data_IF_977403239875
#
_entry.id   IF_977403239875
#
_cell.length_a   1.000
_cell.length_b   1.000
_cell.length_c   1.000
_cell.angle_alpha   90.00
_cell.angle_beta   90.00
_cell.angle_gamma   90.00
#
_symmetry.space_group_name_H-M   'P 1'
#
loop_
_entity.id
_entity.type
_entity.pdbx_description
1 polymer ?
#
# COMPACT_ATOMS: atom_id res chain seq x y z
N UNK A 1 -9.65 -18.80 -6.40
CA UNK A 1 -10.41 -18.21 -6.73
C UNK A 1 -9.73 -16.84 -7.04
N UNK A 2 -9.50 -16.57 -8.60
CA UNK A 2 -8.51 -15.85 -9.11
C UNK A 2 -8.90 -14.66 -9.07
N UNK A 3 -7.58 -13.63 -8.60
CA UNK A 3 -7.47 -12.36 -8.70
C UNK A 3 -7.36 -11.54 -9.60
N UNK A 4 -8.69 -10.67 -10.08
CA UNK A 4 -9.01 -9.68 -11.10
C UNK A 4 -8.38 -8.64 -10.87
N UNK A 5 -7.29 -8.15 -10.97
CA UNK A 5 -6.45 -6.96 -11.40
C UNK A 5 -7.58 -5.76 -11.76
N UNK A 6 -8.45 -5.48 -11.72
CA UNK A 6 -9.18 -4.39 -12.25
C UNK A 6 -8.61 -3.01 -13.16
N UNK A 7 -7.04 -2.79 -13.28
CA UNK A 7 -6.37 -1.41 -13.89
C UNK A 7 -6.17 -2.61 -14.98
N UNK A 8 -6.51 -1.74 -16.26
CA UNK A 8 -6.14 -2.08 -17.51
C UNK A 8 -4.21 -1.89 -17.37
N UNK A 9 -3.34 -3.05 -17.60
CA UNK A 9 -1.78 -2.69 -17.85
C UNK A 9 -1.59 -1.53 -18.26
N UNK A 10 -0.95 -0.90 -17.79
CA UNK A 10 -0.66 0.17 -18.66
C UNK A 10 0.76 -0.18 -19.65
N UNK A 11 0.05 0.10 -20.62
CA UNK A 11 0.90 -0.16 -22.08
C UNK A 11 2.23 0.35 -22.35
N UNK A 12 3.06 -0.18 -21.63
CA UNK A 12 4.51 0.80 -21.91
C UNK A 12 4.61 0.62 -23.47
N UNK A 13 5.21 1.43 -24.11
CA UNK A 13 5.15 1.87 -25.46
C UNK A 13 5.97 -0.01 -25.79
N UNK A 14 6.17 -0.90 -26.09
CA UNK A 14 7.04 -2.11 -26.38
C UNK A 14 8.29 -1.52 -26.72
N UNK A 15 9.16 -2.30 -26.10
CA UNK A 15 10.50 -1.65 -26.67
C UNK A 15 10.33 -1.72 -27.73
N UNK A 16 10.70 -0.78 -28.54
CA UNK A 16 10.73 -0.84 -30.16
C UNK A 16 12.33 -1.60 -30.43
N UNK A 17 12.25 -2.30 -31.29
CA UNK A 17 13.09 -3.29 -31.47
C UNK A 17 14.34 -2.00 -31.97
N UNK A 18 15.29 -2.16 -31.24
CA UNK A 18 16.65 -1.54 -31.41
C UNK A 18 16.86 -1.64 -33.39
N UNK A 19 16.35 -0.43 -34.19
CA UNK A 19 16.95 -1.07 -35.51
C UNK A 19 18.49 -0.69 -35.40
N UNK A 20 19.36 -1.78 -35.03
CA UNK A 20 20.51 -1.70 -35.73
C UNK A 20 21.21 -0.83 -36.84
N UNK A 21 22.11 -0.09 -36.48
CA UNK A 21 22.71 1.08 -37.28
C UNK A 21 23.06 0.70 -38.65
N UNK A 22 23.54 -0.64 -38.09
CA UNK A 22 24.80 -1.65 -38.98
C UNK A 22 24.02 -3.14 -39.42
N UNK A 23 24.17 -3.40 -40.10
CA UNK A 23 23.36 -4.84 -40.75
C UNK A 23 24.64 -5.84 -40.08
N UNK A 24 25.56 -5.21 -39.10
CA UNK A 24 26.96 -6.05 -38.19
C UNK A 24 25.58 -6.88 -37.38
N UNK A 25 25.72 -7.98 -37.54
CA UNK A 25 24.81 -9.21 -35.95
C UNK A 25 25.98 -9.76 -35.32
N UNK A 26 25.76 -10.36 -34.20
CA UNK A 26 26.99 -10.78 -33.58
C UNK A 26 26.97 -12.11 -33.77
N UNK A 27 27.98 -12.70 -34.14
CA UNK A 27 27.32 -14.23 -34.11
C UNK A 27 27.27 -14.79 -33.04
N UNK A 28 25.77 -15.95 -33.67
CA UNK A 28 25.23 -16.53 -32.46
C UNK A 28 26.34 -17.50 -31.81
N UNK A 29 26.30 -17.61 -30.21
CA UNK A 29 26.70 -18.57 -29.03
C UNK A 29 27.40 -19.93 -30.24
N UNK A 30 26.03 -20.74 -30.73
CA UNK A 30 26.32 -21.84 -31.46
C UNK A 30 27.11 -21.98 -32.63
N UNK A 31 27.05 -20.79 -33.33
CA UNK A 31 28.15 -20.25 -34.31
C UNK A 31 29.63 -20.44 -33.50
N UNK A 32 29.46 -19.54 -32.40
CA UNK A 32 30.97 -19.15 -31.78
C UNK A 32 31.54 -20.36 -31.43
N UNK A 33 30.80 -21.80 -30.57
CA UNK A 33 30.84 -23.16 -29.81
C UNK A 33 31.75 -23.56 -31.40
N UNK A 34 30.71 -23.67 -32.16
CA UNK A 34 31.63 -24.93 -33.64
C UNK A 34 32.71 -24.27 -33.91
N UNK A 35 32.78 -22.70 -34.62
CA UNK A 35 34.25 -22.19 -34.62
C UNK A 35 35.53 -22.32 -33.87
N UNK A 36 34.91 -22.58 -32.51
CA UNK A 36 36.26 -22.64 -31.90
C UNK A 36 36.53 -24.19 -31.74
N UNK A 37 35.48 -25.15 -31.67
CA UNK A 37 35.12 -26.33 -31.51
C UNK A 37 36.33 -26.86 -32.33
N UNK A 38 35.85 -26.45 -33.73
CA UNK A 38 36.65 -26.65 -34.83
C UNK A 38 37.89 -26.29 -35.17
N UNK A 39 38.36 -25.26 -34.95
CA UNK A 39 39.51 -25.13 -34.80
C UNK A 39 40.60 -25.07 -33.81
N UNK A 40 40.23 -25.72 -32.46
CA UNK A 40 40.74 -25.76 -31.25
C UNK A 40 41.12 -27.30 -30.90
N UNK A 41 39.73 -27.81 -30.86
CA UNK A 41 39.79 -29.32 -30.47
C UNK A 41 40.13 -29.91 -31.88
N UNK A 42 39.48 -29.78 -33.08
CA UNK A 42 39.28 -30.71 -34.41
C UNK A 42 40.43 -30.41 -34.84
N UNK A 43 41.30 -29.44 -34.67
CA UNK A 43 42.64 -29.13 -35.47
C UNK A 43 42.38 -28.81 -36.77
N UNK A 44 41.12 -28.17 -36.93
CA UNK A 44 40.83 -27.90 -38.51
C UNK A 44 41.48 -26.09 -38.64
N UNK A 45 42.48 -25.87 -39.93
CA UNK A 45 42.83 -24.82 -40.28
C UNK A 45 41.98 -23.38 -39.69
N UNK A 46 42.99 -22.05 -39.41
CA UNK A 46 41.31 -21.18 -38.84
C UNK A 46 41.19 -20.42 -40.27
N UNK A 47 42.04 -20.39 -41.90
CA UNK A 47 41.22 -20.22 -43.00
C UNK A 47 40.28 -21.22 -43.35
N UNK A 48 40.39 -22.33 -43.38
CA UNK A 48 39.41 -23.69 -43.70
C UNK A 48 38.33 -23.17 -42.53
N UNK A 49 38.09 -23.05 -41.36
CA UNK A 49 37.06 -22.35 -40.72
C UNK A 49 36.06 -21.73 -41.07
N UNK A 50 37.32 -20.35 -41.25
CA UNK A 50 36.52 -19.20 -41.32
C UNK A 50 35.70 -18.71 -43.25
N UNK A 51 36.57 -19.85 -44.32
CA UNK A 51 35.60 -19.49 -45.22
C UNK A 51 34.72 -20.69 -45.18
N UNK A 52 34.26 -22.13 -44.53
CA UNK A 52 33.16 -22.36 -44.26
C UNK A 52 31.79 -21.75 -43.89
N UNK A 53 32.31 -20.71 -42.38
CA UNK A 53 31.31 -19.85 -41.58
C UNK A 53 31.31 -18.60 -42.37
N UNK A 54 31.93 -18.31 -43.30
CA UNK A 54 32.03 -16.93 -43.92
C UNK A 54 32.11 -16.13 -43.08
N UNK A 55 33.22 -16.13 -42.50
CA UNK A 55 33.73 -14.72 -41.32
C UNK A 55 35.09 -14.76 -41.81
N UNK A 56 36.16 -13.26 -41.63
CA UNK A 56 36.74 -12.87 -41.52
C UNK A 56 37.35 -13.70 -40.34
N UNK A 57 39.18 -14.19 -40.86
CA UNK A 57 40.09 -15.40 -40.19
C UNK A 57 40.59 -14.31 -38.82
N UNK A 58 40.39 -12.84 -39.29
CA UNK A 58 40.92 -12.39 -38.10
C UNK A 58 40.39 -12.01 -36.80
N UNK A 59 38.95 -11.86 -37.37
CA UNK A 59 37.66 -11.79 -36.43
C UNK A 59 37.75 -13.66 -35.80
N UNK A 60 38.04 -14.53 -36.37
CA UNK A 60 37.68 -16.16 -35.66
C UNK A 60 39.12 -15.97 -34.59
N UNK A 61 40.32 -15.45 -35.44
CA UNK A 61 41.33 -15.43 -34.34
C UNK A 61 41.46 -14.65 -33.38
N UNK A 62 40.99 -13.59 -32.90
CA UNK A 62 40.35 -12.92 -32.29
C UNK A 62 39.08 -13.39 -31.25
N UNK A 63 38.24 -13.89 -31.75
CA UNK A 63 37.42 -14.40 -31.03
C UNK A 63 38.19 -15.80 -30.23
N UNK A 64 39.19 -16.64 -30.63
CA UNK A 64 39.75 -17.89 -30.19
C UNK A 64 40.58 -16.50 -28.78
N UNK A 65 41.27 -16.03 -28.98
CA UNK A 65 42.25 -15.74 -28.04
C UNK A 65 40.99 -14.93 -26.81
N UNK A 66 39.88 -14.14 -26.99
CA UNK A 66 39.44 -13.76 -26.52
C UNK A 66 38.66 -14.71 -25.54
N UNK A 67 37.84 -16.01 -26.11
CA UNK A 67 37.44 -17.37 -25.01
C UNK A 67 38.59 -17.83 -24.23
N UNK A 68 39.76 -18.01 -25.07
CA UNK A 68 40.63 -18.54 -24.44
C UNK A 68 41.04 -17.90 -22.88
N UNK A 69 41.60 -16.77 -23.01
CA UNK A 69 41.43 -15.35 -21.93
C UNK A 69 40.35 -15.75 -20.82
N UNK A 70 39.25 -15.82 -21.40
CA UNK A 70 38.00 -16.16 -20.40
C UNK A 70 37.79 -17.39 -20.12
N UNK A 71 38.36 -18.69 -20.21
CA UNK A 71 38.57 -19.50 -19.95
C UNK A 71 39.33 -19.40 -18.96
N UNK A 72 40.88 -19.32 -19.01
CA UNK A 72 41.60 -18.74 -17.92
C UNK A 72 41.13 -18.10 -16.88
N UNK A 73 40.52 -17.06 -16.82
CA UNK A 73 40.10 -15.83 -15.59
C UNK A 73 39.36 -16.75 -15.16
N UNK A 74 37.89 -17.39 -15.32
CA UNK A 74 36.78 -18.27 -14.83
C UNK A 74 37.31 -19.54 -14.58
N UNK A 75 38.37 -19.74 -14.97
CA UNK A 75 38.82 -21.76 -14.80
C UNK A 75 37.54 -22.89 -15.01
N UNK A 76 36.88 -22.31 -15.93
CA UNK A 76 35.78 -23.04 -17.08
C UNK A 76 36.80 -23.66 -18.27
N UNK A 77 36.51 -25.01 -18.54
CA UNK A 77 37.20 -25.90 -20.03
C UNK A 77 36.43 -24.98 -21.04
N UNK A 78 36.62 -25.21 -22.54
CA UNK A 78 36.25 -24.45 -23.26
C UNK A 78 35.46 -24.89 -23.40
N UNK A 79 34.76 -26.26 -23.56
CA UNK A 79 33.26 -26.66 -24.06
C UNK A 79 32.11 -26.21 -23.56
N UNK A 80 32.46 -25.27 -22.26
CA UNK A 80 31.24 -24.31 -21.60
C UNK A 80 30.62 -23.03 -22.13
N UNK A 81 29.15 -23.85 -21.95
CA UNK A 81 28.30 -23.20 -22.68
C UNK A 81 28.62 -21.59 -22.51
N UNK A 82 28.85 -21.18 -21.00
CA UNK A 82 28.17 -19.86 -21.05
C UNK A 82 29.50 -18.97 -21.39
N UNK A 83 30.76 -19.66 -21.83
CA UNK A 83 31.94 -18.82 -22.22
C UNK A 83 31.46 -18.50 -23.85
N UNK A 84 30.21 -18.65 -24.63
CA UNK A 84 30.30 -18.80 -26.00
C UNK A 84 28.93 -17.22 -25.35
N UNK A 85 28.33 -16.86 -24.45
CA UNK A 85 27.35 -15.87 -24.36
C UNK A 85 28.32 -14.92 -24.83
N UNK A 86 27.18 -13.71 -24.98
CA UNK A 86 27.21 -12.34 -25.38
C UNK A 86 27.30 -11.89 -23.98
N UNK A 87 28.88 -11.27 -23.82
CA UNK A 87 28.94 -10.15 -22.59
C UNK A 87 28.36 -9.15 -22.73
N UNK A 88 27.56 -8.89 -21.45
CA UNK A 88 27.04 -7.72 -21.36
C UNK A 88 27.39 -6.71 -21.66
N UNK A 89 27.22 -5.87 -22.62
CA UNK A 89 27.57 -4.77 -23.76
C UNK A 89 28.23 -3.65 -22.53
N UNK A 90 29.29 -2.82 -22.89
CA UNK A 90 29.26 -1.82 -21.98
C UNK A 90 28.55 -1.07 -22.09
N UNK A 91 26.96 -0.82 -21.62
CA UNK A 91 26.33 -0.01 -21.32
C UNK A 91 26.84 1.38 -20.91
N UNK A 92 26.46 2.42 -21.56
CA UNK A 92 26.27 4.03 -20.89
C UNK A 92 26.37 3.56 -19.06
N UNK A 93 27.39 4.25 -18.46
CA UNK A 93 27.56 4.51 -17.18
C UNK A 93 26.12 4.92 -16.91
N UNK A 94 25.85 4.79 -15.53
CA UNK A 94 24.66 4.95 -14.90
C UNK A 94 25.17 6.25 -14.08
N UNK A 95 23.51 7.03 -14.43
CA UNK A 95 24.03 8.72 -14.17
C UNK A 95 24.13 8.45 -12.17
N UNK A 96 23.26 7.46 -11.64
CA UNK A 96 23.33 7.84 -10.49
C UNK A 96 24.01 6.60 -9.28
N UNK A 97 25.01 6.80 -8.70
CA UNK A 97 25.48 5.83 -7.74
C UNK A 97 24.43 5.02 -6.82
N UNK A 98 24.52 4.15 -6.22
CA UNK A 98 23.32 3.32 -5.17
C UNK A 98 23.56 4.62 -4.15
N UNK A 99 24.55 5.31 -3.75
CA UNK A 99 24.94 6.07 -2.36
C UNK A 99 23.79 7.27 -3.03
N UNK A 100 23.84 7.64 -3.67
CA UNK A 100 23.13 8.53 -4.29
C UNK A 100 21.37 8.48 -4.18
N UNK A 101 20.99 6.87 -5.04
CA UNK A 101 19.52 6.47 -4.48
C UNK A 101 19.65 6.39 -3.68
N UNK A 102 19.89 6.30 -2.47
CA UNK A 102 19.62 5.62 -0.95
C UNK A 102 19.46 7.64 -0.55
N UNK A 103 20.10 8.41 -1.16
CA UNK A 103 19.93 9.67 -0.45
C UNK A 103 18.34 10.66 -0.78
N UNK A 104 17.93 9.95 -2.43
CA UNK A 104 16.84 10.58 -3.27
C UNK A 104 15.48 10.10 -2.32
N UNK A 105 15.80 8.70 -1.91
CA UNK A 105 15.00 8.11 -1.29
C UNK A 105 14.46 8.78 0.33
N UNK A 106 15.57 8.59 0.68
CA UNK A 106 16.02 9.48 2.21
C UNK A 106 15.36 10.97 1.69
N UNK A 107 15.19 11.49 1.21
CA UNK A 107 14.78 12.78 0.90
C UNK A 107 13.42 12.63 0.57
N UNK A 108 13.09 12.17 0.03
CA UNK A 108 11.66 11.88 -0.33
C UNK A 108 10.89 11.41 0.31
N UNK A 109 11.22 10.50 1.05
CA UNK A 109 10.69 9.91 2.24
C UNK A 109 10.38 10.83 3.80
N UNK A 110 11.53 11.55 3.97
CA UNK A 110 11.69 12.23 5.31
C UNK A 110 10.43 13.01 6.35
N UNK A 111 9.73 13.42 5.19
CA UNK A 111 8.54 14.31 6.03
C UNK A 111 7.13 14.17 4.85
N UNK A 112 6.09 14.44 5.29
CA UNK A 112 4.81 14.44 4.17
C UNK A 112 5.24 14.90 3.21
N UNK A 113 5.66 16.31 3.51
CA UNK A 113 5.42 17.28 1.85
C UNK A 113 6.27 16.72 0.78
N UNK A 114 7.54 16.13 1.16
CA UNK A 114 8.16 15.74 0.29
C UNK A 114 7.75 14.38 -0.11
N UNK A 115 6.95 13.58 0.56
CA UNK A 115 6.16 12.46 -0.10
C UNK A 115 5.33 12.85 -1.29
N UNK A 116 4.28 13.78 -0.90
CA UNK A 116 3.89 14.30 -1.54
C UNK A 116 3.81 15.09 -3.33
N UNK A 117 4.83 15.77 -2.92
CA UNK A 117 5.34 16.41 -3.82
C UNK A 117 5.47 15.08 -5.48
N UNK A 118 4.63 15.89 -6.84
CA UNK A 118 4.79 15.45 -7.39
C UNK A 118 6.50 15.06 -8.45
N UNK A 119 6.84 14.16 -8.80
CA UNK A 119 8.32 13.93 -9.76
C UNK A 119 8.50 15.06 -10.34
N UNK A 120 8.00 16.17 -11.28
CA UNK A 120 8.66 17.34 -11.67
C UNK A 120 8.33 18.51 -11.07
N UNK A 121 7.61 18.16 -9.84
CA UNK A 121 7.59 19.43 -8.69
C UNK A 121 8.79 19.23 -7.50
N UNK A 122 9.23 18.22 -7.35
CA UNK A 122 10.38 17.65 -6.66
C UNK A 122 11.84 18.04 -7.70
N UNK A 123 11.88 17.75 -8.99
CA UNK A 123 13.07 17.81 -9.69
C UNK A 123 13.29 19.77 -9.71
N UNK A 124 11.94 20.50 -10.40
CA UNK A 124 11.81 21.47 -10.50
C UNK A 124 12.63 22.60 -9.50
N UNK A 125 12.47 22.11 -8.09
CA UNK A 125 12.66 22.93 -6.63
C UNK A 125 14.09 22.84 -6.51
N UNK A 126 14.56 21.72 -7.68
CA UNK A 126 16.41 21.81 -7.14
C UNK A 126 16.54 21.20 -5.97
N UNK A 127 16.19 20.78 -4.78
CA UNK A 127 16.44 19.84 -4.12
C UNK A 127 18.04 19.28 -3.90
N UNK A 128 17.61 18.29 -4.86
CA UNK A 128 18.46 17.45 -5.45
C UNK A 128 19.73 17.73 -5.60
N UNK A 129 19.94 19.02 -6.25
CA UNK A 129 21.53 19.95 -6.71
C UNK A 129 21.70 20.48 -5.56
N UNK A 130 20.96 21.37 -4.38
CA UNK A 130 21.54 21.50 -2.96
C UNK A 130 22.18 20.52 -2.26
N UNK A 131 21.80 19.22 -2.71
CA UNK A 131 22.41 18.20 -1.45
C UNK A 131 23.31 17.08 -2.39
N UNK A 132 23.80 18.08 -3.65
CA UNK A 132 25.09 17.36 -4.39
C UNK A 132 24.67 16.54 -5.68
N UNK A 133 23.68 16.27 -5.94
CA UNK A 133 23.15 15.60 -6.60
C UNK A 133 23.06 15.72 -8.68
N UNK A 134 23.20 14.78 -9.19
CA UNK A 134 23.79 15.79 -10.30
C UNK A 134 21.68 15.85 -10.81
N UNK A 135 22.47 16.85 -11.77
CA UNK A 135 20.80 16.90 -12.74
C UNK A 135 20.06 15.51 -13.45
N UNK A 136 18.93 15.50 -12.83
CA UNK A 136 18.40 14.38 -13.58
C UNK A 136 16.66 14.41 -14.20
N UNK A 137 16.42 13.69 -15.19
CA UNK A 137 15.41 13.65 -15.72
C UNK A 137 14.10 13.10 -14.67
N UNK A 138 13.19 13.30 -14.61
CA UNK A 138 11.79 13.01 -14.04
C UNK A 138 11.41 11.54 -14.40
N UNK A 139 12.15 11.15 -15.44
CA UNK A 139 12.21 9.74 -15.54
C UNK A 139 12.85 8.74 -14.68
N UNK A 140 14.20 9.16 -14.31
CA UNK A 140 15.16 8.91 -13.93
C UNK A 140 14.68 8.63 -12.44
N UNK A 141 14.16 9.98 -12.00
CA UNK A 141 13.83 10.10 -10.59
C UNK A 141 12.95 8.88 -10.14
N UNK A 142 11.41 8.61 -10.81
CA UNK A 142 10.40 7.90 -11.09
C UNK A 142 11.55 6.26 -10.88
N UNK A 143 12.17 5.80 -11.82
CA UNK A 143 12.96 4.63 -11.74
C UNK A 143 13.63 4.29 -10.93
N UNK A 144 14.21 5.57 -10.33
CA UNK A 144 14.79 5.18 -8.56
C UNK A 144 13.77 4.65 -7.48
N UNK A 145 12.56 5.60 -7.47
CA UNK A 145 11.56 5.31 -6.28
C UNK A 145 10.80 3.90 -6.88
N UNK A 146 10.73 3.33 -8.15
CA UNK A 146 9.99 2.42 -8.49
C UNK A 146 10.98 0.92 -8.20
N UNK A 147 12.36 1.35 -8.30
CA UNK A 147 13.10 0.25 -8.33
C UNK A 147 13.30 0.11 -5.88
N UNK A 148 12.88 0.97 -5.91
CA UNK A 148 12.99 1.30 -4.61
C UNK A 148 11.55 0.67 -3.88
N UNK A 149 10.61 0.10 -4.46
CA UNK A 149 9.07 -0.43 -4.18
C UNK A 149 8.33 0.60 -3.85
N UNK A 150 8.41 1.78 -3.64
CA UNK A 150 7.40 3.25 -3.60
C UNK A 150 6.73 3.55 -5.38
N UNK A 151 5.49 3.63 -4.74
CA UNK A 151 4.58 3.95 -5.63
C UNK A 151 3.88 5.49 -4.93
N UNK A 152 3.35 5.83 -6.47
CA UNK A 152 2.44 7.03 -5.87
C UNK A 152 1.00 6.68 -5.97
N UNK A 153 0.63 6.39 -4.73
CA UNK A 153 -0.73 5.95 -3.89
C UNK A 153 -1.66 6.86 -3.43
N UNK A 154 -2.98 7.07 -3.87
CA UNK A 154 -3.84 8.15 -2.89
C UNK A 154 -3.36 7.84 -1.42
N UNK A 155 -3.18 9.07 -0.77
CA UNK A 155 -3.31 9.03 0.55
C UNK A 155 -5.24 8.48 1.21
N UNK A 156 -4.82 7.66 2.61
CA UNK A 156 -6.49 7.89 2.98
C UNK A 156 -6.40 8.48 4.20
N UNK A 157 -7.56 8.81 4.56
CA UNK A 157 -7.56 9.54 5.80
C UNK A 157 -8.13 8.86 6.72
N UNK A 158 -7.73 9.02 7.78
CA UNK A 158 -7.80 8.24 9.02
C UNK A 158 -8.05 9.41 10.32
N UNK A 159 -9.16 8.70 11.57
CA UNK A 159 -8.71 9.61 12.52
C UNK A 159 -7.45 8.91 13.08
N UNK A 160 -6.88 10.12 13.56
CA UNK A 160 -5.31 9.74 14.42
C UNK A 160 -6.04 9.39 15.91
N UNK A 161 -5.80 7.97 16.16
CA UNK A 161 -6.08 7.65 17.57
C UNK A 161 -4.81 7.70 18.62
N UNK A 162 -5.21 7.95 20.19
CA UNK A 162 -4.14 7.83 21.04
C UNK A 162 -3.56 6.21 21.29
N UNK A 163 -2.74 5.97 22.21
CA UNK A 163 -2.32 4.45 22.37
C UNK A 163 -3.60 4.06 23.03
N UNK A 164 -4.43 4.49 24.05
CA UNK A 164 -5.32 4.20 24.76
C UNK A 164 -6.34 3.33 24.21
N UNK A 165 -7.06 4.50 23.29
CA UNK A 165 -7.95 4.48 22.04
C UNK A 165 -7.42 3.07 21.53
N UNK A 166 -6.24 2.75 21.00
CA UNK A 166 -5.93 1.56 20.54
C UNK A 166 -6.23 0.54 21.15
N UNK A 167 -6.12 0.48 22.42
CA UNK A 167 -6.01 -0.34 23.22
C UNK A 167 -7.55 -0.95 23.61
N UNK A 168 -8.19 -0.18 23.84
CA UNK A 168 -10.03 0.51 24.35
C UNK A 168 -10.51 -0.34 22.87
N UNK A 169 -9.69 0.11 21.20
CA UNK A 169 -10.33 -0.72 20.43
C UNK A 169 -10.19 -2.42 20.22
N UNK A 170 -8.91 -2.73 20.73
CA UNK A 170 -8.33 -3.61 20.50
C UNK A 170 -9.11 -4.71 21.71
N UNK A 171 -9.48 -4.49 22.89
CA UNK A 171 -10.29 -4.65 23.99
C UNK A 171 -11.59 -5.42 23.56
N UNK A 172 -12.07 -4.07 22.95
CA UNK A 172 -13.54 -4.27 22.46
C UNK A 172 -13.39 -5.19 20.96
N UNK A 173 -12.53 -5.54 20.53
CA UNK A 173 -12.39 -6.45 19.06
C UNK A 173 -12.35 -8.30 19.80
N UNK A 174 -11.78 -7.79 20.88
CA UNK A 174 -11.19 -9.22 21.43
C UNK A 174 -12.82 -9.68 22.19
N UNK A 175 -13.16 -8.84 22.91
CA UNK A 175 -14.43 -9.49 23.83
C UNK A 175 -15.57 -9.63 22.66
N UNK A 176 -15.88 -9.11 21.13
CA UNK A 176 -16.74 -8.61 20.36
C UNK A 176 -16.28 -9.93 18.93
N UNK A 177 -15.56 -10.76 19.66
CA UNK A 177 -14.78 -12.00 18.09
C UNK A 177 -16.08 -12.80 18.00
N UNK A 178 -16.48 -12.15 16.66
CA UNK A 178 -17.13 -13.13 15.74
C UNK A 178 -16.77 -14.40 15.70
N UNK A 179 -15.19 -14.75 15.91
CA UNK A 179 -14.92 -16.28 16.20
C UNK A 179 -14.37 -16.49 17.81
N UNK A 180 -14.65 -17.72 17.98
CA UNK A 180 -14.70 -17.68 19.45
C UNK A 180 -13.51 -18.84 19.89
N UNK A 181 -13.11 -19.88 18.66
CA UNK A 181 -12.13 -20.91 18.97
C UNK A 181 -11.05 -21.00 17.86
N UNK A 182 -12.09 -20.90 16.69
CA UNK A 182 -10.89 -20.78 15.33
C UNK A 182 -11.20 -19.97 14.43
N UNK A 183 -10.82 -19.82 13.39
CA UNK A 183 -10.94 -18.58 12.43
C UNK A 183 -11.95 -18.74 11.54
N UNK A 184 -13.18 -17.92 11.49
CA UNK A 184 -14.18 -18.74 10.60
C UNK A 184 -15.35 -19.44 11.54
N UNK A 185 -15.43 -19.92 12.50
CA UNK A 185 -16.09 -20.69 13.31
C UNK A 185 -17.51 -19.95 13.26
N UNK A 186 -17.55 -19.15 13.59
CA UNK A 186 -18.78 -18.24 13.99
C UNK A 186 -19.27 -18.20 15.04
N UNK A 187 -18.96 -18.72 16.43
CA UNK A 187 -19.26 -19.35 17.26
C UNK A 187 -19.17 -18.07 18.37
N UNK A 188 -18.75 -16.89 18.49
CA UNK A 188 -18.09 -15.77 19.09
C UNK A 188 -20.07 -15.45 19.06
N UNK A 189 -19.53 -13.36 18.75
CA UNK A 189 -20.26 -12.58 19.08
C UNK A 189 -21.01 -12.33 17.45
N UNK A 190 -22.61 -12.64 17.65
CA UNK A 190 -23.27 -13.09 16.35
C UNK A 190 -23.68 -11.20 15.86
N UNK A 191 -23.18 -10.85 15.03
CA UNK A 191 -23.07 -9.72 14.16
C UNK A 191 -24.56 -9.47 13.71
N UNK A 192 -24.79 -10.88 12.82
CA UNK A 192 -26.37 -10.30 12.09
C UNK A 192 -27.67 -10.15 13.72
N UNK A 193 -27.47 -10.21 14.81
CA UNK A 193 -28.06 -9.28 15.45
C UNK A 193 -28.31 -7.99 15.24
N UNK A 194 -27.24 -7.81 15.49
CA UNK A 194 -26.62 -6.38 15.84
C UNK A 194 -27.79 -5.31 14.67
N UNK A 195 -28.47 -4.17 14.90
CA UNK A 195 -28.41 -3.14 14.53
C UNK A 195 -27.58 -2.29 14.10
N UNK A 196 -27.35 -1.47 13.16
CA UNK A 196 -25.99 -0.06 13.42
C UNK A 196 -26.77 0.88 13.01
N UNK A 197 -26.58 1.56 13.39
CA UNK A 197 -26.97 3.00 13.21
C UNK A 197 -25.92 4.01 12.86
N UNK A 198 -25.98 4.61 11.69
CA UNK A 198 -24.99 5.96 11.58
C UNK A 198 -25.18 7.45 11.11
N UNK A 199 -24.18 8.25 11.67
CA UNK A 199 -24.82 9.22 11.03
C UNK A 199 -23.34 9.86 9.58
N UNK A 200 -24.14 10.10 8.82
CA UNK A 200 -22.74 10.58 7.14
C UNK A 200 -23.29 11.75 6.97
N UNK A 201 -22.58 12.58 6.87
CA UNK A 201 -22.65 14.10 6.03
C UNK A 201 -22.57 13.89 4.67
N UNK A 202 -23.19 13.86 3.82
CA UNK A 202 -23.30 14.42 2.69
C UNK A 202 -22.72 15.55 2.19
N UNK A 203 -21.82 15.58 1.58
CA UNK A 203 -20.85 16.69 0.62
C UNK A 203 -21.06 16.93 -0.37
N UNK A 204 -21.67 17.74 -1.28
CA UNK A 204 -21.56 18.28 -2.63
C UNK A 204 -20.25 19.03 -3.38
N UNK A 205 -19.49 17.96 -4.08
CA UNK A 205 -18.59 18.87 -4.82
C UNK A 205 -17.14 18.13 -4.08
N UNK A 206 -17.08 17.53 -3.00
CA UNK A 206 -16.19 16.76 -2.25
C UNK A 206 -15.13 15.97 -3.85
N UNK A 207 -14.01 16.82 -4.34
CA UNK A 207 -13.00 15.77 -5.17
C UNK A 207 -12.10 14.79 -3.93
N UNK A 208 -12.40 13.47 -4.33
CA UNK A 208 -11.67 13.10 -3.83
C UNK A 208 -10.48 12.07 -4.30
N UNK A 209 -9.80 11.74 -4.01
CA UNK A 209 -8.23 11.53 -4.82
C UNK A 209 -7.06 12.31 -5.22
N UNK A 210 -7.14 13.87 -5.64
CA UNK A 210 -6.21 14.48 -6.00
C UNK A 210 -5.02 14.49 -5.58
N UNK A 211 -5.07 14.10 -4.13
CA UNK A 211 -3.69 14.01 -3.51
C UNK A 211 -2.73 12.60 -3.26
N UNK A 212 -1.95 12.48 -3.64
CA UNK A 212 -1.58 11.32 -3.82
C UNK A 212 -0.17 11.54 -2.61
N UNK A 213 0.45 10.40 -2.49
CA UNK A 213 1.88 10.62 -1.98
C UNK A 213 2.95 8.84 -2.47
N UNK A 214 3.88 8.90 -2.20
CA UNK A 214 5.20 8.55 -2.56
C UNK A 214 5.07 6.94 -1.09
N UNK A 215 4.77 6.14 -1.35
CA UNK A 215 4.45 5.20 -0.32
C UNK A 215 5.09 3.43 -0.56
N UNK A 216 5.48 2.98 0.01
CA UNK A 216 5.39 1.45 -0.23
C UNK A 216 4.44 0.38 0.20
N UNK A 217 4.15 -0.71 0.00
CA UNK A 217 3.08 -1.36 0.45
C UNK A 217 2.90 -1.81 1.78
N UNK A 218 3.70 -1.51 2.17
CA UNK A 218 3.68 -1.96 4.24
C UNK A 218 3.30 -0.71 5.13
N UNK A 219 3.59 0.22 4.46
CA UNK A 219 3.83 2.05 4.68
C UNK A 219 2.66 2.47 4.37
N UNK A 220 1.48 1.78 4.33
CA UNK A 220 0.34 2.29 4.54
C UNK A 220 -0.42 2.94 5.50
N UNK A 221 -0.23 2.78 6.41
CA UNK A 221 -0.59 2.98 7.61
C UNK A 221 1.08 4.01 8.35
N UNK A 222 1.60 4.97 7.53
CA UNK A 222 2.47 5.63 8.05
C UNK A 222 2.18 6.76 8.16
N UNK A 223 2.50 7.57 9.41
CA UNK A 223 2.11 9.01 10.04
C UNK A 223 2.28 9.84 8.83
N UNK A 224 3.23 9.71 7.82
CA UNK A 224 3.43 10.41 7.06
C UNK A 224 2.76 10.39 5.38
N UNK A 225 2.22 9.35 5.30
CA UNK A 225 1.25 8.97 4.55
C UNK A 225 0.00 9.15 4.88
N UNK A 226 -0.60 8.46 5.74
CA UNK A 226 -1.88 8.66 6.41
C UNK A 226 -2.16 10.16 6.68
N UNK A 227 -3.41 10.55 6.40
CA UNK A 227 -3.56 12.52 6.76
C UNK A 227 -5.20 12.22 8.09
N UNK A 228 -4.73 13.02 9.04
CA UNK A 228 -5.84 12.98 9.69
C UNK A 228 -7.02 13.49 8.53
N UNK A 229 -7.90 12.79 9.20
CA UNK A 229 -9.58 13.01 8.92
C UNK A 229 -10.04 14.23 9.80
N UNK A 230 -9.42 15.88 9.22
CA UNK A 230 -10.07 16.35 9.26
C UNK A 230 -11.63 16.76 8.58
N UNK A 231 -12.52 16.92 10.02
CA UNK A 231 -13.97 17.24 9.44
C UNK A 231 -14.17 18.73 8.76
N UNK A 232 -14.11 18.79 7.76
CA UNK A 232 -14.74 19.59 7.13
C UNK A 232 -16.20 20.66 7.88
N UNK A 233 -15.90 21.59 7.64
CA UNK A 233 -17.48 21.86 8.45
C UNK A 233 -18.33 22.50 7.65
N UNK A 234 -18.37 22.03 6.41
CA UNK A 234 -19.29 22.09 4.94
C UNK A 234 -19.94 20.74 4.85
N UNK A 235 -20.83 20.49 5.27
CA UNK A 235 -21.93 19.88 5.78
C UNK A 235 -23.03 20.24 4.88
N UNK A 236 -23.66 19.28 3.65
CA UNK A 236 -24.64 20.07 2.83
C UNK A 236 -26.06 19.57 3.36
N UNK A 237 -25.85 18.45 4.06
CA UNK A 237 -26.94 17.11 4.34
C UNK A 237 -26.42 16.79 5.40
N UNK A 238 -27.44 16.13 6.10
CA UNK A 238 -26.66 15.01 7.25
C UNK A 238 -27.67 13.38 7.19
N UNK A 239 -27.32 12.30 6.44
CA UNK A 239 -27.69 11.30 6.21
C UNK A 239 -27.81 10.63 7.67
N UNK A 240 -29.24 9.93 8.39
CA UNK A 240 -29.44 8.88 9.01
C UNK A 240 -29.45 8.17 8.71
N UNK A 241 -29.03 6.48 8.95
CA UNK A 241 -29.27 5.24 8.45
C UNK A 241 -28.95 4.46 9.45
N UNK A 242 -30.31 3.28 9.52
CA UNK A 242 -29.89 2.41 10.17
C UNK A 242 -29.79 0.89 9.04
N UNK A 243 -28.89 -0.12 9.94
CA UNK A 243 -29.30 -1.32 8.98
C UNK A 243 -28.71 -2.66 9.88
N UNK A 244 -29.03 -4.06 9.44
CA UNK A 244 -28.83 -4.89 9.99
C UNK A 244 -28.41 -5.87 9.02
N UNK A 245 -27.99 -7.33 9.31
CA UNK A 245 -27.47 -8.25 8.45
C UNK A 245 -28.58 -8.73 7.27
N UNK A 246 -28.39 -8.38 5.96
CA UNK A 246 -29.69 -8.59 4.95
C UNK A 246 -30.91 -7.63 4.98
N UNK A 247 -30.99 -6.52 5.62
CA UNK A 247 -31.90 -5.42 5.54
C UNK A 247 -31.33 -4.48 6.05
N UNK A 248 -31.77 -3.01 5.03
CA UNK A 248 -31.96 -1.97 5.04
C UNK A 248 -33.02 -1.44 6.50
N UNK A 249 -32.60 -1.06 7.53
CA UNK A 249 -33.43 -0.16 8.41
C UNK A 249 -34.05 1.12 7.65
N UNK A 250 -34.38 2.17 8.71
CA UNK A 250 -35.18 3.57 8.37
C UNK A 250 -33.95 4.11 8.06
N UNK A 251 -34.38 5.27 7.28
CA UNK A 251 -33.66 6.39 7.40
C UNK A 251 -34.12 7.82 6.89
N UNK A 252 -33.05 8.64 7.33
CA UNK A 252 -33.83 10.23 7.24
C UNK A 252 -32.70 10.89 6.88
N UNK A 253 -32.86 12.27 6.40
CA UNK A 253 -32.21 12.94 5.79
C UNK A 253 -32.76 14.15 6.36
N UNK A 254 -31.57 14.95 7.44
CA UNK A 254 -31.71 16.03 7.73
C UNK A 254 -30.82 16.92 6.60
N UNK A 255 -32.11 18.17 6.81
CA UNK A 255 -31.25 19.56 5.98
C UNK A 255 -30.76 20.21 6.76
N UNK A 256 -30.14 21.13 6.40
CA UNK A 256 -29.24 22.47 7.37
C UNK A 256 -30.55 23.14 8.02
N UNK A 257 -30.35 22.91 9.02
CA UNK A 257 -31.28 23.55 10.23
C UNK A 257 -30.86 25.53 9.84
N UNK A 258 -31.73 26.13 9.67
CA UNK A 258 -31.47 27.76 10.17
C UNK A 258 -31.67 28.10 11.58
N UNK A 259 -30.61 29.21 12.39
CA UNK A 259 -30.93 29.38 13.25
C UNK A 259 -31.93 29.76 13.67
N UNK A 260 -32.49 30.15 13.27
CA UNK A 260 -33.57 30.07 14.22
C UNK A 260 -34.42 28.79 15.03
N UNK A 261 -34.25 27.54 13.65
CA UNK A 261 -34.73 26.20 13.85
C UNK A 261 -33.76 25.81 14.87
N UNK A 262 -32.41 25.99 14.67
CA UNK A 262 -31.76 25.70 15.92
C UNK A 262 -32.52 26.26 17.19
N UNK A 263 -32.37 26.79 17.56
CA UNK A 263 -32.73 27.83 18.58
C UNK A 263 -34.37 27.23 18.87
N UNK A 264 -35.38 26.70 18.62
CA UNK A 264 -36.97 26.43 18.66
C UNK A 264 -36.40 24.47 19.02
N UNK A 265 -35.82 24.12 17.86
CA UNK A 265 -35.18 22.63 18.89
C UNK A 265 -34.32 22.40 19.90
N UNK A 266 -33.26 23.62 20.07
CA UNK A 266 -32.48 23.60 21.21
C UNK A 266 -33.82 23.87 22.59
N UNK A 267 -34.68 24.77 22.55
CA UNK A 267 -35.71 24.77 23.39
C UNK A 267 -36.63 23.71 23.63
N UNK A 268 -36.85 22.96 22.66
CA UNK A 268 -37.98 21.65 22.66
C UNK A 268 -37.27 20.24 23.35
N UNK A 269 -35.56 19.91 22.89
CA UNK A 269 -34.56 19.64 23.48
C UNK A 269 -34.45 19.51 25.08
N UNK A 270 -34.45 21.16 25.09
CA UNK A 270 -34.31 21.03 26.96
C UNK A 270 -35.76 20.78 27.72
N UNK A 271 -36.94 21.41 27.55
CA UNK A 271 -38.35 20.84 27.70
C UNK A 271 -38.09 18.93 27.51
N UNK A 272 -37.68 18.39 26.84
CA UNK A 272 -37.71 17.24 26.94
C UNK A 272 -36.93 16.65 27.76
N UNK A 273 -36.11 16.65 27.84
CA UNK A 273 -34.87 16.20 28.84
C UNK A 273 -35.09 16.79 30.25
N UNK A 274 -36.01 17.89 30.69
CA UNK A 274 -36.33 18.00 32.01
C UNK A 274 -37.56 17.14 31.91
N UNK A 275 -38.33 16.57 30.89
CA UNK A 275 -39.53 15.39 31.30
C UNK A 275 -38.94 13.99 31.39
N UNK A 276 -37.77 13.86 30.35
CA UNK A 276 -36.99 12.66 31.09
C UNK A 276 -36.42 12.38 32.63
N UNK A 277 -36.06 13.83 32.76
CA UNK A 277 -35.35 13.99 34.12
C UNK A 277 -36.48 13.18 35.31
N UNK A 278 -37.48 14.14 35.15
CA UNK A 278 -39.05 13.79 35.95
C UNK A 278 -39.59 12.51 36.22
N UNK A 279 -39.61 11.84 34.80
CA UNK A 279 -39.87 10.40 34.54
C UNK A 279 -38.77 9.43 35.31
N UNK A 280 -37.94 9.80 34.82
CA UNK A 280 -36.72 9.09 35.57
C UNK A 280 -36.42 9.08 37.01
N UNK A 281 -36.76 10.70 37.68
CA UNK A 281 -36.49 10.65 39.46
C UNK A 281 -37.59 9.81 39.83
N UNK A 282 -39.07 10.07 38.73
CA UNK A 282 -40.34 8.72 39.88
C UNK A 282 -40.20 7.47 39.15
N UNK A 283 -39.77 6.63 37.93
CA UNK A 283 -39.60 5.36 37.80
C UNK A 283 -38.28 4.61 38.63
N UNK A 284 -37.23 5.40 38.75
CA UNK A 284 -36.18 4.85 39.38
C UNK A 284 -36.19 4.68 40.98
N UNK A 285 -36.48 5.15 41.59
CA UNK A 285 -37.09 5.40 42.63
C UNK A 285 -37.87 3.88 42.83
N UNK A 286 -38.91 3.79 42.34
CA UNK A 286 -40.19 2.47 41.72
C UNK A 286 -39.44 1.36 41.65
N UNK A 287 -38.98 1.25 40.43
CA UNK A 287 -38.06 0.27 39.95
C UNK A 287 -36.90 -0.46 41.05
N UNK A 288 -36.33 0.63 41.69
CA UNK A 288 -35.47 0.30 42.52
C UNK A 288 -36.33 -0.17 43.67
N UNK A 289 -37.35 -0.05 44.11
CA UNK A 289 -38.58 -0.41 45.20
C UNK A 289 -38.97 -2.42 44.63
N UNK A 290 -38.83 -2.19 43.50
CA UNK A 290 -39.55 -3.43 42.89
C UNK A 290 -38.02 -4.61 43.03
N UNK A 291 -36.71 -3.96 42.67
CA UNK A 291 -36.34 -4.85 42.91
C UNK A 291 -35.72 -5.23 44.36
N UNK A 292 -35.64 -4.43 45.33
CA UNK A 292 -35.38 -4.75 46.74
C UNK A 292 -36.52 -5.55 47.10
N UNK A 293 -38.11 -5.56 46.93
CA UNK A 293 -38.70 -6.58 47.22
C UNK A 293 -38.38 -8.16 46.44
N UNK A 294 -37.99 -8.11 45.43
CA UNK A 294 -37.64 -9.60 44.93
C UNK A 294 -36.25 -9.69 45.66
N UNK A 295 -35.82 -9.22 46.71
CA UNK A 295 -34.32 -9.77 47.10
C UNK A 295 -33.46 -9.23 46.09
N UNK A 296 -33.50 -8.97 44.34
CA UNK A 296 -32.97 -8.29 43.92
C UNK A 296 -32.02 -7.28 43.92
N UNK A 297 -31.52 -6.63 45.09
CA UNK A 297 -30.97 -4.91 45.78
C UNK A 297 -30.08 -4.72 44.85
N UNK A 298 -28.87 -5.40 44.20
CA UNK A 298 -27.75 -5.46 43.43
C UNK A 298 -28.08 -5.42 41.95
N UNK A 299 -29.05 -6.09 41.45
CA UNK A 299 -28.92 -6.24 39.65
C UNK A 299 -28.58 -5.21 38.84
N UNK A 300 -28.72 -4.34 39.42
CA UNK A 300 -28.25 -2.92 38.83
C UNK A 300 -27.24 -1.83 39.73
N UNK A 301 -26.38 -2.35 40.60
CA UNK A 301 -25.60 -1.24 41.08
C UNK A 301 -24.22 -1.67 39.86
N UNK A 302 -23.84 -0.11 39.52
CA UNK A 302 -22.14 0.11 39.42
C UNK A 302 -21.43 -0.77 39.42
N UNK A 303 -21.65 -1.24 40.21
CA UNK A 303 -20.76 -2.36 41.04
C UNK A 303 -20.21 -3.63 40.90
N UNK A 304 -21.35 -3.94 40.23
CA UNK A 304 -21.42 -5.50 39.12
C UNK A 304 -21.29 -5.26 37.97
N UNK A 305 -21.42 -4.02 37.20
CA UNK A 305 -21.33 -3.52 36.22
C UNK A 305 -19.79 -3.53 35.69
N UNK A 306 -18.72 -3.24 36.70
CA UNK A 306 -17.43 -2.92 36.64
C UNK A 306 -16.42 -4.43 37.79
N UNK A 307 -17.45 -5.34 37.49
CA UNK A 307 -16.46 -6.78 38.40
C UNK A 307 -17.13 -7.90 37.83
N UNK A 308 -17.31 -8.29 36.94
CA UNK A 308 -16.46 -9.12 36.51
C UNK A 308 -15.28 -10.44 36.53
N UNK A 309 -14.86 -10.29 37.56
CA UNK A 309 -14.38 -11.63 37.88
C UNK A 309 -14.92 -12.57 37.98
N UNK A 310 -14.01 -13.25 36.86
CA UNK A 310 -14.44 -14.81 36.96
C UNK A 310 -13.84 -15.52 38.13
N UNK A 311 -15.20 -16.08 38.70
CA UNK A 311 -15.09 -17.00 39.30
C UNK A 311 -15.10 -18.24 38.74
N UNK A 312 -13.61 -18.79 38.85
CA UNK A 312 -13.23 -19.75 37.71
C UNK A 312 -12.74 -20.61 39.51
N UNK A 313 -14.39 -21.40 40.13
CA UNK A 313 -13.66 -22.48 41.06
C UNK A 313 -14.77 -23.25 41.69
N UNK A 314 -14.79 -24.07 41.92
CA UNK A 314 -15.96 -25.10 42.86
C UNK A 314 -17.11 -25.95 41.91
N UNK A 315 -16.63 -26.49 40.24
CA UNK A 315 -16.98 -28.42 41.14
C UNK A 315 -15.88 -28.82 39.98
#
# INVERSE_FOLDING_TARGET
MPQTNRRKPFPYKARKSRVNKTEREEMAPLKRAFAVGAAVLGGASQISVAKELEIDQGNLSRLISRLKSRSEALKLPLWDPSLYENDIGRGRPELLDQSQKDLIIKIVTSDREHREKEAWQAIADGYFEERGLPKMSITTFQNVMYEAGYSRKAQGFKPTLTDDQHKERYEWALAHNSDKDEYGDGKGFNYRRVVYTDETPARVGEQRGMKRAWCKADEVYHKDVKRPKIQANYCTLQFYGSFTYDYKGPTHIYEKETPEQKREAQKALEAENQENRRQREELVPLARRALRSMGDSEVNSKKHSWTKKTRAQER
#
